data_IF_701512328746
#
_entry.id   IF_701512328746
#
_cell.length_a   1.000
_cell.length_b   1.000
_cell.length_c   1.000
_cell.angle_alpha   90.00
_cell.angle_beta   90.00
_cell.angle_gamma   90.00
#
_symmetry.space_group_name_H-M   'P 1'
#
loop_
_entity.id
_entity.type
_entity.pdbx_description
1 polymer ?
#
# COMPACT_ATOMS: atom_id res chain seq x y z
N UNK A 1 -3.03 3.61 22.76
CA UNK A 1 -3.77 2.79 22.01
C UNK A 1 -3.03 1.29 21.92
N UNK A 2 -2.17 1.12 21.95
CA UNK A 2 -1.38 0.11 21.45
C UNK A 2 -0.18 -0.71 22.57
N UNK A 3 -0.14 -0.32 23.34
CA UNK A 3 0.46 -0.57 25.00
C UNK A 3 0.05 -1.69 25.46
N UNK A 4 0.23 -2.99 25.60
CA UNK A 4 0.42 -4.64 25.82
C UNK A 4 -0.67 -5.08 25.48
N UNK A 5 -0.68 -4.83 24.13
CA UNK A 5 -1.63 -5.28 23.29
C UNK A 5 -0.55 -5.90 21.96
N UNK A 6 -1.78 -7.09 21.06
CA UNK A 6 -1.22 -8.16 20.31
C UNK A 6 -1.50 -7.37 19.12
N UNK A 7 -0.33 -7.45 17.76
CA UNK A 7 -0.57 -6.90 16.78
C UNK A 7 -0.53 -8.20 16.00
N UNK A 8 -1.27 -8.43 14.82
CA UNK A 8 -1.08 -9.56 13.55
C UNK A 8 -0.98 -8.88 12.70
N UNK A 9 0.33 -9.29 11.97
CA UNK A 9 0.81 -8.70 10.27
C UNK A 9 0.80 -9.71 9.62
N UNK A 10 -0.54 -9.54 8.71
CA UNK A 10 0.11 -10.18 7.28
C UNK A 10 0.36 -9.86 6.49
N UNK A 11 1.20 -10.80 5.87
CA UNK A 11 2.12 -10.45 4.76
C UNK A 11 3.79 -9.77 5.67
N UNK A 12 3.66 -10.09 6.77
CA UNK A 12 4.57 -9.32 7.87
C UNK A 12 6.32 -9.94 7.35
N UNK A 13 6.48 -10.36 6.68
CA UNK A 13 7.36 -10.79 5.41
C UNK A 13 8.27 -9.49 4.58
N UNK A 14 7.09 -8.84 4.27
CA UNK A 14 7.64 -8.05 2.99
C UNK A 14 7.39 -6.68 3.22
N UNK A 15 7.90 -6.16 2.58
CA UNK A 15 8.32 -4.44 2.76
C UNK A 15 7.42 -3.51 3.69
N UNK A 16 6.16 -3.52 3.31
CA UNK A 16 5.62 -3.00 4.36
C UNK A 16 5.16 -3.63 5.57
N UNK A 17 5.33 -5.11 6.10
CA UNK A 17 5.17 -5.65 7.17
C UNK A 17 6.25 -5.29 8.06
N UNK A 18 7.56 -5.44 7.19
CA UNK A 18 8.87 -5.04 7.83
C UNK A 18 9.14 -3.67 8.65
N UNK A 19 8.24 -2.54 7.76
CA UNK A 19 7.88 -1.46 8.36
C UNK A 19 7.58 -0.92 9.29
N UNK A 20 6.33 -1.79 8.95
CA UNK A 20 4.86 -1.38 10.40
C UNK A 20 5.74 -2.57 11.42
N UNK A 21 6.42 -3.25 10.86
CA UNK A 21 6.82 -4.44 12.28
C UNK A 21 7.97 -3.26 12.91
N UNK A 22 8.98 -2.54 12.28
CA UNK A 22 10.00 -2.26 13.30
C UNK A 22 9.38 -0.55 14.02
N UNK A 23 8.31 -0.04 13.24
CA UNK A 23 7.71 1.11 13.80
C UNK A 23 7.56 1.02 15.36
N UNK A 24 6.51 -0.67 15.48
CA UNK A 24 5.88 -1.07 16.60
C UNK A 24 6.89 -1.66 17.46
N UNK A 25 8.32 -1.76 17.09
CA UNK A 25 9.24 -2.79 17.81
C UNK A 25 9.74 -2.22 19.36
N UNK A 26 10.30 -1.10 19.12
CA UNK A 26 10.49 0.06 20.15
C UNK A 26 9.42 0.80 21.32
N UNK A 27 8.07 0.34 20.71
CA UNK A 27 6.73 0.98 21.76
C UNK A 27 6.37 -0.16 22.95
N UNK A 28 5.44 0.03 23.57
CA UNK A 28 5.15 -1.13 24.88
C UNK A 28 4.06 -2.10 23.96
N UNK A 29 4.05 -2.42 23.17
CA UNK A 29 3.66 -3.38 22.59
C UNK A 29 3.90 -4.68 23.36
N UNK A 30 2.67 -5.38 23.66
CA UNK A 30 2.99 -7.09 24.29
C UNK A 30 3.55 -7.90 23.41
N UNK A 31 3.11 -7.99 21.73
CA UNK A 31 3.30 -8.92 21.05
C UNK A 31 2.81 -8.79 19.65
N UNK A 32 4.14 -9.17 18.50
CA UNK A 32 3.58 -8.68 17.40
C UNK A 32 3.86 -10.31 16.73
N UNK A 33 3.08 -10.50 15.72
CA UNK A 33 2.69 -11.69 15.02
C UNK A 33 3.44 -11.58 13.81
N UNK A 34 4.04 -12.08 13.31
CA UNK A 34 4.32 -12.24 11.51
C UNK A 34 3.69 -13.36 11.11
N UNK A 35 2.50 -12.84 10.10
CA UNK A 35 1.77 -14.01 9.74
C UNK A 35 2.09 -14.40 8.04
N UNK A 36 3.05 -15.30 7.51
CA UNK A 36 2.81 -15.20 6.40
C UNK A 36 3.30 -16.79 5.78
N UNK A 37 3.76 -17.00 4.35
CA UNK A 37 3.98 -18.48 3.96
C UNK A 37 5.51 -18.68 3.56
N UNK A 38 6.31 -17.41 3.91
CA UNK A 38 7.48 -17.54 3.60
C UNK A 38 8.52 -18.27 4.87
N UNK A 39 8.39 -19.51 5.11
CA UNK A 39 9.83 -20.10 6.47
C UNK A 39 10.63 -19.08 6.16
N UNK A 40 11.35 -19.05 5.26
CA UNK A 40 12.80 -18.73 5.34
C UNK A 40 13.22 -17.53 5.28
N UNK A 41 12.06 -16.62 4.58
CA UNK A 41 11.95 -14.84 5.23
C UNK A 41 11.69 -14.73 6.86
N UNK A 42 10.56 -15.85 7.27
CA UNK A 42 10.54 -15.32 8.64
C UNK A 42 11.92 -16.02 9.71
N UNK A 43 12.18 -16.83 9.36
CA UNK A 43 13.83 -17.19 10.04
C UNK A 43 14.63 -16.17 9.62
N UNK A 44 14.98 -15.43 9.10
CA UNK A 44 16.00 -14.73 8.49
C UNK A 44 16.08 -13.00 9.62
N UNK A 45 14.38 -12.98 9.16
CA UNK A 45 13.10 -12.06 10.24
C UNK A 45 13.58 -12.08 11.29
N UNK A 46 13.58 -13.66 12.43
CA UNK A 46 14.23 -13.94 13.35
C UNK A 46 15.36 -13.92 14.18
N UNK A 47 16.19 -14.59 12.79
CA UNK A 47 17.46 -13.86 13.41
C UNK A 47 18.18 -12.39 13.43
N UNK A 48 17.33 -11.69 12.23
CA UNK A 48 17.88 -10.10 12.59
C UNK A 48 17.28 -9.33 13.23
N UNK A 49 16.05 -9.68 13.88
CA UNK A 49 15.57 -8.92 15.02
C UNK A 49 15.55 -9.18 16.41
N UNK A 50 15.89 -10.56 16.47
CA UNK A 50 15.96 -11.24 18.19
C UNK A 50 15.45 -10.71 18.96
N UNK A 51 14.13 -10.18 18.92
CA UNK A 51 13.18 -9.75 19.67
C UNK A 51 11.95 -10.39 20.25
N UNK A 52 11.69 -11.01 21.85
CA UNK A 52 11.15 -11.74 22.29
C UNK A 52 9.46 -11.77 22.15
N UNK A 53 9.43 -9.96 21.69
CA UNK A 53 8.15 -10.04 21.07
C UNK A 53 7.33 -10.34 19.81
N UNK A 54 8.62 -10.97 19.08
CA UNK A 54 8.10 -11.50 17.71
C UNK A 54 7.43 -12.71 18.01
N UNK A 55 6.27 -13.34 17.15
CA UNK A 55 5.96 -14.45 17.08
C UNK A 55 5.55 -14.37 15.75
N UNK A 56 6.12 -15.88 15.05
CA UNK A 56 6.44 -15.98 13.85
C UNK A 56 4.78 -17.33 13.17
N UNK A 57 4.45 -17.29 12.76
CA UNK A 57 3.04 -18.26 12.33
C UNK A 57 3.26 -18.43 10.63
N UNK A 58 3.60 -19.96 10.44
CA UNK A 58 3.41 -20.02 9.03
C UNK A 58 2.00 -20.68 8.56
N UNK A 59 1.56 -19.60 7.62
CA UNK A 59 0.22 -19.80 6.92
C UNK A 59 0.17 -19.23 5.62
N UNK A 60 -1.28 -19.15 5.05
CA UNK A 60 -1.45 -19.11 4.12
C UNK A 60 -3.38 -18.37 4.33
N UNK A 61 -3.47 -16.79 3.73
CA UNK A 61 -4.41 -16.44 3.85
C UNK A 61 -5.83 -17.00 3.69
N UNK A 62 -5.49 -17.76 2.49
CA UNK A 62 -6.55 -18.29 2.01
C UNK A 62 -7.10 -19.83 2.80
N UNK A 63 -6.10 -19.63 3.72
CA UNK A 63 -6.87 -21.12 4.50
C UNK A 63 -7.41 -20.30 5.75
N UNK A 64 -8.80 -20.49 5.79
CA UNK A 64 -9.24 -19.65 7.15
C UNK A 64 -8.75 -20.49 8.52
N UNK A 65 -8.96 -21.47 8.50
CA UNK A 65 -8.38 -22.39 9.77
C UNK A 65 -6.47 -22.50 10.24
N UNK A 66 -5.98 -22.13 9.15
CA UNK A 66 -4.85 -20.78 9.78
C UNK A 66 -4.48 -19.72 10.01
N UNK A 67 -5.56 -19.20 9.32
CA UNK A 67 -5.56 -17.35 10.01
C UNK A 67 -6.32 -17.31 11.39
N UNK A 68 -7.80 -18.48 11.35
CA UNK A 68 -8.23 -18.25 13.21
C UNK A 68 -7.26 -18.62 14.04
N UNK A 69 -6.09 -19.89 13.55
CA UNK A 69 -5.27 -20.19 14.43
C UNK A 69 -4.16 -18.79 15.39
N UNK A 70 -3.68 -17.95 14.01
CA UNK A 70 -2.98 -17.09 14.30
C UNK A 70 -4.13 -15.71 14.86
N UNK A 71 -5.21 -15.38 15.03
CA UNK A 71 -5.87 -14.74 15.27
C UNK A 71 -6.37 -14.70 16.67
N UNK A 72 -6.09 -16.18 17.57
CA UNK A 72 -6.38 -15.95 18.96
C UNK A 72 -5.61 -15.03 19.72
N UNK A 73 -6.57 -14.00 20.51
CA UNK A 73 -6.41 -12.94 21.48
C UNK A 73 -5.16 -11.78 20.73
N UNK A 74 -5.93 -11.76 19.54
CA UNK A 74 -5.48 -10.51 18.59
C UNK A 74 -5.97 -9.11 19.44
N UNK A 75 -5.45 -8.20 19.09
CA UNK A 75 -6.00 -6.59 19.44
C UNK A 75 -6.15 -5.97 18.33
N UNK A 76 -5.23 -5.98 17.04
CA UNK A 76 -5.15 -5.26 16.29
C UNK A 76 -4.39 -6.22 15.23
N UNK A 77 -4.59 -5.83 13.97
CA UNK A 77 -4.49 -6.63 12.43
C UNK A 77 -4.24 -5.61 11.47
N UNK A 78 -3.28 -5.90 10.76
CA UNK A 78 -2.50 -5.08 9.82
C UNK A 78 -2.60 -6.12 8.47
N UNK A 79 -3.48 -5.80 7.65
CA UNK A 79 -3.65 -6.95 6.44
C UNK A 79 -2.75 -6.39 5.27
N UNK A 80 -1.73 -6.87 4.97
CA UNK A 80 -0.80 -6.64 4.09
C UNK A 80 -0.03 -7.66 2.82
N UNK A 81 -0.81 -9.01 2.85
CA UNK A 81 -0.79 -10.17 2.79
C UNK A 81 -1.22 -10.11 1.16
N UNK A 82 -0.61 -10.15 0.08
CA UNK A 82 -1.18 -9.88 -1.26
C UNK A 82 -0.40 -10.26 -2.35
N UNK A 83 -1.02 -10.48 -3.53
CA UNK A 83 -0.29 -10.74 -4.77
C UNK A 83 -0.73 -9.13 -5.31
N UNK A 84 0.83 -8.57 -5.64
CA UNK A 84 0.99 -7.09 -6.27
C UNK A 84 1.67 -7.17 -7.36
N UNK A 85 2.30 -7.98 -7.82
CA UNK A 85 3.25 -8.13 -9.20
C UNK A 85 1.71 -8.21 -10.49
N UNK A 86 1.84 -7.31 -11.39
CA UNK A 86 1.30 -6.83 -12.13
C UNK A 86 1.26 -8.19 -13.04
N UNK A 87 2.69 -8.38 -13.83
CA UNK A 87 2.65 -9.68 -14.35
C UNK A 87 2.00 -10.73 -14.21
N UNK A 88 2.40 -11.15 -13.15
CA UNK A 88 2.15 -12.35 -12.24
C UNK A 88 0.44 -12.62 -12.52
N UNK A 89 -0.43 -11.64 -11.91
CA UNK A 89 -1.47 -11.61 -11.81
C UNK A 89 -2.22 -11.66 -13.21
N UNK A 90 -1.89 -10.77 -13.89
CA UNK A 90 -2.52 -11.05 -15.33
C UNK A 90 -2.08 -12.49 -16.01
N UNK A 91 -1.02 -13.11 -15.67
CA UNK A 91 -1.02 -14.55 -16.08
C UNK A 91 -1.75 -15.51 -15.10
N UNK A 92 -1.57 -15.37 -13.72
CA UNK A 92 -2.75 -15.91 -12.71
C UNK A 92 -3.46 -15.36 -11.97
N UNK A 93 -4.55 -15.09 -12.94
CA UNK A 93 -5.75 -13.82 -12.22
C UNK A 93 -6.30 -14.54 -11.31
N UNK A 94 -6.96 -16.14 -11.31
CA UNK A 94 -7.31 -16.65 -9.91
C UNK A 94 -6.44 -16.71 -8.71
N UNK A 95 -5.10 -16.68 -9.01
CA UNK A 95 -4.24 -16.60 -7.67
C UNK A 95 -4.15 -15.05 -6.95
N UNK A 96 -4.24 -13.98 -7.44
CA UNK A 96 -4.79 -12.83 -7.45
C UNK A 96 -6.30 -12.54 -6.85
N UNK A 97 -7.83 -13.39 -6.92
CA UNK A 97 -8.60 -13.63 -6.29
C UNK A 97 -8.48 -14.41 -5.52
N UNK A 98 -7.64 -15.16 -5.43
CA UNK A 98 -7.66 -16.78 -3.97
C UNK A 98 -6.96 -15.21 -2.98
N UNK A 99 -5.83 -14.89 -3.38
CA UNK A 99 -5.55 -14.13 -2.32
C UNK A 99 -5.98 -13.21 -1.71
N UNK A 100 -5.80 -11.83 -3.00
CA UNK A 100 -6.62 -10.48 -2.51
C UNK A 100 -8.01 -10.18 -2.17
N UNK A 101 -8.81 -11.20 -2.69
CA UNK A 101 -10.27 -11.34 -2.04
C UNK A 101 -10.22 -12.13 -1.41
N UNK A 102 -10.84 -13.95 -1.46
CA UNK A 102 -11.12 -14.40 -0.58
C UNK A 102 -10.27 -14.51 1.25
N UNK A 103 -8.92 -14.52 0.81
CA UNK A 103 -7.28 -14.27 1.21
C UNK A 103 -8.33 -13.07 2.66
N UNK A 104 -8.70 -11.77 1.80
CA UNK A 104 -9.03 -10.70 3.07
C UNK A 104 -10.19 -11.43 3.61
N UNK A 105 -11.00 -11.61 2.52
CA UNK A 105 -12.52 -12.07 3.34
C UNK A 105 -12.31 -13.23 4.25
N UNK A 106 -11.31 -14.16 4.33
CA UNK A 106 -10.72 -14.94 5.36
C UNK A 106 -10.43 -13.88 6.64
N UNK A 107 -9.42 -13.44 6.34
CA UNK A 107 -9.35 -12.50 7.41
C UNK A 107 -9.54 -11.50 8.01
N UNK A 108 -10.73 -10.95 7.23
CA UNK A 108 -12.04 -10.60 8.13
C UNK A 108 -12.87 -11.18 8.29
N UNK A 109 -13.68 -11.92 8.13
CA UNK A 109 -14.08 -13.16 9.06
C UNK A 109 -13.17 -13.42 10.41
N UNK A 110 -12.03 -13.84 10.32
CA UNK A 110 -11.63 -14.20 11.53
C UNK A 110 -11.56 -13.28 12.57
N UNK A 111 -10.99 -11.88 12.10
CA UNK A 111 -10.95 -11.19 12.84
C UNK A 111 -12.52 -10.71 13.51
N UNK A 112 -13.34 -10.71 12.98
CA UNK A 112 -14.73 -10.43 13.53
C UNK A 112 -15.01 -11.61 14.72
N UNK A 113 -14.56 -12.73 14.48
CA UNK A 113 -15.02 -14.37 15.63
C UNK A 113 -14.19 -13.79 16.54
N UNK A 114 -13.06 -13.34 16.21
CA UNK A 114 -12.31 -13.87 17.33
C UNK A 114 -12.60 -11.83 18.56
N UNK A 115 -13.02 -11.13 17.84
CA UNK A 115 -13.28 -9.55 18.28
C UNK A 115 -12.25 -8.43 18.22
N UNK A 116 -11.48 -9.03 17.44
CA UNK A 116 -10.52 -7.92 17.30
C UNK A 116 -10.42 -6.55 17.06
N UNK A 117 -10.21 -5.71 17.74
CA UNK A 117 -10.75 -4.20 18.07
C UNK A 117 -10.41 -3.65 16.30
N UNK A 118 -9.46 -3.82 15.96
CA UNK A 118 -9.29 -3.38 14.56
C UNK A 118 -8.63 -3.83 13.70
N UNK A 119 -9.16 -4.08 12.39
CA UNK A 119 -8.74 -4.23 11.23
C UNK A 119 -7.81 -3.29 10.31
N UNK A 120 -6.52 -2.96 9.72
CA UNK A 120 -6.29 -2.16 8.92
C UNK A 120 -6.06 -2.86 7.13
N UNK A 121 -6.85 -2.71 6.37
CA UNK A 121 -6.74 -3.48 4.69
C UNK A 121 -5.88 -2.68 4.20
N UNK A 122 -4.87 -3.14 3.63
CA UNK A 122 -3.62 -2.67 2.57
C UNK A 122 -4.31 -2.09 1.73
N UNK A 123 -4.86 -1.06 0.77
CA UNK A 123 -5.00 -1.32 -0.64
C UNK A 123 -3.90 -0.29 -1.56
N UNK A 124 -4.20 0.06 -2.94
CA UNK A 124 -3.53 0.80 -3.58
C UNK A 124 -4.06 1.55 -4.70
N UNK A 125 -3.21 2.79 -5.37
CA UNK A 125 -3.80 3.23 -5.98
C UNK A 125 -4.36 2.56 -7.40
N UNK A 126 -3.59 1.74 -7.69
CA UNK A 126 -3.97 0.97 -9.08
C UNK A 126 -5.31 -0.06 -8.72
N UNK A 127 -6.10 0.17 -7.53
CA UNK A 127 -7.57 -0.25 -7.36
C UNK A 127 -8.55 0.96 -7.46
N UNK A 128 -7.98 1.61 -7.74
CA UNK A 128 -9.15 2.90 -9.03
C UNK A 128 -8.69 3.11 -10.18
N UNK A 129 -9.96 3.39 -10.67
CA UNK A 129 -10.13 2.94 -12.31
C UNK A 129 -9.09 1.95 -12.81
N UNK A 130 -9.32 0.40 -12.32
CA UNK A 130 -8.53 -0.59 -12.57
C UNK A 130 -8.05 -1.32 -13.98
N UNK A 131 -7.16 -1.32 -14.42
CA UNK A 131 -6.77 -1.69 -15.87
C UNK A 131 -6.10 -2.94 -16.06
N UNK A 132 -5.86 -3.21 -15.13
CA UNK A 132 -4.99 -4.98 -14.80
C UNK A 132 -5.89 -5.44 -13.83
N UNK A 133 -5.23 -7.14 -13.89
CA UNK A 133 -5.76 -8.16 -12.72
C UNK A 133 -5.81 -7.70 -11.22
N UNK A 134 -4.45 -7.31 -10.99
CA UNK A 134 -3.83 -6.91 -9.53
C UNK A 134 -4.86 -5.93 -9.54
N UNK A 135 -5.25 -4.58 -9.99
CA UNK A 135 -5.86 -3.59 -9.96
C UNK A 135 -6.91 -4.06 -9.68
N UNK A 136 -8.08 -4.73 -10.71
CA UNK A 136 -9.23 -5.17 -10.42
C UNK A 136 -9.11 -6.28 -9.00
N UNK A 137 -8.80 -6.76 -8.66
CA UNK A 137 -8.40 -7.96 -7.74
C UNK A 137 -8.59 -7.33 -6.21
N UNK A 138 -7.53 -5.87 -6.48
CA UNK A 138 -7.38 -4.72 -5.02
C UNK A 138 -8.85 -4.29 -4.91
N UNK A 139 -9.30 -3.69 -6.21
CA UNK A 139 -10.50 -3.13 -5.97
C UNK A 139 -11.41 -3.36 -5.29
N UNK A 140 -11.84 -4.61 -5.63
CA UNK A 140 -12.52 -5.92 -5.56
C UNK A 140 -12.53 -6.18 -3.76
N UNK A 141 -11.18 -6.19 -3.38
CA UNK A 141 -11.12 -6.27 -2.11
C UNK A 141 -11.67 -5.00 -1.26
N UNK A 142 -11.28 -3.76 -1.54
CA UNK A 142 -12.05 -2.73 -1.04
C UNK A 142 -13.48 -3.14 -0.89
N UNK A 143 -14.35 -3.60 -2.00
CA UNK A 143 -15.78 -3.70 -1.96
C UNK A 143 -15.73 -4.80 -0.86
N UNK A 144 -15.36 -5.92 -0.51
CA UNK A 144 -15.49 -6.60 0.44
C UNK A 144 -15.37 -6.31 1.74
N UNK A 145 -14.03 -5.44 2.09
CA UNK A 145 -13.76 -4.77 3.54
C UNK A 145 -15.19 -3.92 3.57
N UNK A 146 -15.40 -2.98 2.99
CA UNK A 146 -17.24 -2.39 3.39
C UNK A 146 -17.95 -2.73 3.02
N UNK A 147 -18.29 -3.95 2.49
CA UNK A 147 -19.59 -4.70 2.56
C UNK A 147 -19.68 -5.44 3.94
N UNK A 148 -18.23 -6.08 4.63
CA UNK A 148 -18.12 -6.73 5.67
C UNK A 148 -18.57 -5.41 6.73
N UNK A 149 -17.87 -4.44 6.46
CA UNK A 149 -17.85 -3.36 7.68
C UNK A 149 -19.27 -2.66 7.93
N UNK A 150 -20.57 -2.97 7.09
CA UNK A 150 -21.80 -2.89 7.28
C UNK A 150 -22.77 -3.60 8.22
N UNK A 151 -21.64 -4.59 8.46
CA UNK A 151 -22.90 -5.53 9.54
C UNK A 151 -21.94 -5.76 10.81
N UNK A 152 -21.50 -4.11 10.68
CA UNK A 152 -20.59 -4.63 12.13
C UNK A 152 -21.01 -3.01 13.00
N UNK A 153 -22.17 -3.09 12.87
CA UNK A 153 -22.80 -1.88 13.70
C UNK A 153 -23.38 -2.99 14.94
N UNK A 154 -22.87 -2.08 15.86
CA UNK A 154 -23.02 -2.71 17.88
C UNK A 154 -22.01 -3.40 18.06
N UNK A 155 -20.79 -3.90 16.76
CA UNK A 155 -19.59 -4.61 17.59
C UNK A 155 -18.30 -3.55 18.03
N UNK A 156 -17.57 -4.30 18.57
CA UNK A 156 -16.10 -4.13 19.40
C UNK A 156 -14.95 -3.84 18.20
N UNK A 157 -15.82 -4.80 16.54
CA UNK A 157 -14.71 -4.70 15.75
C UNK A 157 -15.03 -3.30 14.80
N UNK A 158 -13.86 -3.00 14.71
CA UNK A 158 -13.64 -1.40 13.31
C UNK A 158 -13.30 -2.32 12.53
N UNK A 159 -13.31 -1.91 10.89
CA UNK A 159 -12.36 -2.45 9.45
C UNK A 159 -12.03 -1.40 8.66
N UNK A 160 -11.02 -0.94 8.48
CA UNK A 160 -11.05 0.48 7.90
C UNK A 160 -9.90 0.00 6.37
N UNK A 161 -9.82 0.60 5.89
CA UNK A 161 -8.61 0.74 4.79
C UNK A 161 -7.87 1.74 4.76
N UNK A 162 -6.89 1.73 3.97
CA UNK A 162 -5.52 2.55 3.81
C UNK A 162 -5.19 2.76 1.78
N UNK A 163 -5.46 3.41 1.41
CA UNK A 163 -4.78 3.74 -0.13
C UNK A 163 -3.55 4.52 -0.24
N UNK A 164 -3.07 3.74 -1.01
CA UNK A 164 -1.69 4.56 -1.28
C UNK A 164 -0.61 4.57 -2.48
N UNK A 165 -0.30 6.01 -3.14
CA UNK A 165 0.70 5.55 -4.19
C UNK A 165 1.92 4.41 -4.34
N UNK A 166 2.88 4.94 -5.27
CA UNK A 166 3.95 4.28 -5.31
C UNK A 166 4.88 4.51 -4.28
N UNK A 167 5.44 3.53 -3.17
CA UNK A 167 6.33 3.52 -2.59
C UNK A 167 7.88 3.39 -2.93
N UNK A 168 8.77 4.54 -2.99
CA UNK A 168 10.04 5.09 -3.51
C UNK A 168 10.76 3.67 -2.90
N UNK A 169 11.90 3.31 -4.08
CA UNK A 169 12.94 2.52 -3.77
C UNK A 169 12.52 0.79 -3.19
N UNK A 170 10.64 0.88 -3.44
CA UNK A 170 10.34 -1.06 -3.12
C UNK A 170 11.15 -1.95 -4.40
N UNK A 171 11.27 -3.06 -4.04
CA UNK A 171 11.91 -4.17 -4.57
C UNK A 171 10.80 -4.15 -6.15
N UNK A 172 11.18 -4.11 -7.22
CA UNK A 172 10.94 -4.05 -8.45
C UNK A 172 10.36 -2.96 -8.60
N UNK A 173 10.54 -1.73 -8.21
CA UNK A 173 10.16 -0.07 -8.97
C UNK A 173 11.26 0.32 -9.74
N UNK A 174 10.95 1.12 -10.08
CA UNK A 174 11.82 2.11 -10.99
C UNK A 174 13.09 2.80 -10.46
N UNK A 175 13.42 3.19 -9.16
CA UNK A 175 14.36 3.70 -8.79
C UNK A 175 15.62 2.62 -8.52
N UNK A 176 15.18 1.44 -8.02
CA UNK A 176 16.22 -0.02 -7.64
C UNK A 176 16.57 -0.19 -9.22
N UNK A 177 15.91 -0.18 -10.16
CA UNK A 177 15.97 -0.71 -11.80
C UNK A 177 16.58 0.46 -12.22
N UNK A 178 16.92 1.76 -12.21
CA UNK A 178 17.65 2.72 -12.93
C UNK A 178 19.05 2.42 -12.45
N UNK A 179 19.38 2.87 -10.86
CA UNK A 179 20.57 2.06 -10.23
C UNK A 179 21.03 0.94 -11.06
N UNK A 180 20.33 -0.41 -11.04
CA UNK A 180 21.16 -1.87 -11.23
C UNK A 180 21.52 -0.91 -13.12
N UNK A 181 20.72 -0.36 -13.72
CA UNK A 181 21.13 -0.30 -15.27
C UNK A 181 22.33 0.73 -14.98
N UNK A 182 22.47 1.67 -13.90
CA UNK A 182 23.37 2.66 -14.05
C UNK A 182 24.78 1.91 -13.39
N UNK A 183 25.15 0.86 -12.75
CA UNK A 183 25.89 -0.19 -12.31
C UNK A 183 26.68 -0.56 -13.47
N UNK A 184 25.92 -1.04 -13.83
CA UNK A 184 25.80 -2.07 -15.07
C UNK A 184 25.84 -1.58 -16.53
N UNK A 185 26.44 -0.26 -16.47
CA UNK A 185 27.00 0.70 -17.54
C UNK A 185 25.70 0.81 -18.90
N UNK A 186 24.64 0.52 -18.81
CA UNK A 186 23.07 0.20 -19.98
C UNK A 186 22.33 1.83 -19.43
N UNK A 187 22.07 2.31 -20.38
CA UNK A 187 21.13 3.43 -20.64
C UNK A 187 19.82 3.43 -19.71
N UNK A 188 19.43 4.33 -19.22
CA UNK A 188 18.10 4.14 -18.30
C UNK A 188 16.94 3.95 -19.29
N UNK A 189 16.16 2.99 -19.03
CA UNK A 189 15.30 3.01 -19.49
C UNK A 189 13.68 3.55 -19.11
N UNK A 190 12.99 4.45 -19.85
CA UNK A 190 12.06 5.37 -19.35
C UNK A 190 11.02 4.94 -20.26
N UNK A 191 9.43 4.78 -19.92
CA UNK A 191 8.24 4.48 -20.59
C UNK A 191 7.75 5.67 -21.14
N UNK A 192 7.38 6.65 -20.69
CA UNK A 192 6.83 7.46 -21.14
C UNK A 192 7.75 8.58 -20.10
N UNK A 193 8.55 9.79 -20.55
CA UNK A 193 8.91 11.02 -19.90
C UNK A 193 7.65 11.59 -19.26
N UNK A 194 6.75 12.08 -19.99
CA UNK A 194 5.68 12.95 -19.24
C UNK A 194 5.06 11.76 -18.31
N UNK A 195 5.00 10.70 -17.82
CA UNK A 195 4.31 9.80 -17.34
C UNK A 195 4.50 10.32 -15.56
N UNK A 196 3.58 10.51 -14.40
CA UNK A 196 3.31 10.84 -13.55
C UNK A 196 3.18 9.44 -12.31
N UNK A 197 4.23 9.31 -11.49
CA UNK A 197 3.97 8.92 -9.99
C UNK A 197 3.96 9.82 -9.09
N UNK A 198 2.97 9.16 -7.80
CA UNK A 198 2.92 9.44 -7.03
C UNK A 198 3.86 9.36 -6.01
N UNK A 199 5.04 10.33 -5.42
CA UNK A 199 6.31 10.13 -4.77
C UNK A 199 6.08 9.70 -3.25
N UNK A 200 6.49 8.51 -2.43
CA UNK A 200 6.10 8.24 -1.41
C UNK A 200 7.01 7.55 -0.86
N UNK A 201 7.20 8.16 0.65
CA UNK A 201 8.51 6.98 1.18
C UNK A 201 7.85 6.08 2.21
N UNK A 202 8.56 5.00 2.19
CA UNK A 202 8.07 3.86 3.66
C UNK A 202 7.34 4.53 4.67
N UNK A 203 7.96 5.25 5.41
CA UNK A 203 7.65 5.90 6.54
C UNK A 203 6.76 6.61 6.41
N UNK A 204 6.02 7.45 5.38
CA UNK A 204 5.25 8.27 5.22
C UNK A 204 3.40 6.85 4.98
N UNK A 205 3.86 6.01 4.22
CA UNK A 205 3.06 4.86 4.55
C UNK A 205 2.91 4.33 5.35
N UNK A 206 3.90 4.32 6.48
CA UNK A 206 3.50 3.52 8.19
C UNK A 206 2.53 4.23 8.47
N UNK A 207 2.78 5.87 8.21
CA UNK A 207 2.15 7.02 9.11
C UNK A 207 0.41 7.24 8.84
N UNK A 208 0.62 7.06 7.51
CA UNK A 208 -1.19 6.65 6.88
C UNK A 208 -1.27 5.03 7.65
N UNK A 209 -0.61 4.30 8.02
CA UNK A 209 -1.78 2.99 8.76
C UNK A 209 -1.75 3.45 10.26
N UNK A 210 -0.47 3.97 10.92
CA UNK A 210 -0.77 4.10 12.46
C UNK A 210 -2.41 5.74 12.61
N UNK A 211 -2.38 6.31 10.80
CA UNK A 211 -3.32 7.33 11.39
C UNK A 211 -5.23 6.29 10.91
N UNK A 212 -5.37 5.82 10.07
CA UNK A 212 -5.98 4.46 10.21
C UNK A 212 -6.49 3.95 11.36
N UNK A 213 -5.20 2.78 12.03
CA UNK A 213 -6.06 2.48 13.40
C UNK A 213 -6.04 3.47 14.22
N UNK A 214 -5.78 4.67 14.65
CA UNK A 214 -5.93 5.78 15.39
C UNK A 214 -7.29 6.58 15.11
N UNK A 215 -7.93 6.88 13.81
CA UNK A 215 -8.98 7.29 13.51
C UNK A 215 -10.09 6.68 12.48
N UNK A 216 -9.85 5.36 12.46
CA UNK A 216 -10.52 4.62 11.15
C UNK A 216 -11.98 4.40 12.05
N UNK A 217 -13.41 4.27 11.27
CA UNK A 217 -14.60 3.73 11.19
C UNK A 217 -14.82 2.90 10.40
N UNK A 218 -15.73 2.13 10.91
CA UNK A 218 -16.03 1.14 9.90
C UNK A 218 -16.50 1.23 8.32
N UNK A 219 -15.67 0.59 7.07
CA UNK A 219 -15.83 0.86 5.87
C UNK A 219 -14.61 2.40 5.61
N UNK A 220 -14.39 3.04 6.11
CA UNK A 220 -13.81 4.11 6.04
C UNK A 220 -12.43 3.59 5.25
N UNK A 221 -11.74 4.49 4.35
CA UNK A 221 -10.36 4.42 3.27
C UNK A 221 -9.83 5.50 3.42
N UNK A 222 -9.03 5.35 4.29
CA UNK A 222 -7.41 6.74 4.04
C UNK A 222 -7.01 7.05 2.90
N UNK A 223 -6.44 7.75 2.43
CA UNK A 223 -5.68 8.69 1.53
C UNK A 223 -4.28 9.32 1.67
N UNK A 224 -3.04 9.21 1.47
CA UNK A 224 -2.33 10.06 1.95
C UNK A 224 -2.42 10.96 0.95
N UNK A 225 -2.23 12.43 0.70
CA UNK A 225 -1.71 13.28 -0.20
C UNK A 225 -0.18 13.50 -0.04
N UNK A 226 -0.24 13.12 -1.40
CA UNK A 226 1.67 12.54 -2.16
C UNK A 226 1.65 13.56 -3.25
N UNK A 227 2.80 14.42 -2.83
CA UNK A 227 3.28 14.76 -4.21
C UNK A 227 3.48 13.67 -5.55
N UNK A 228 3.93 14.36 -6.60
CA UNK A 228 4.37 13.42 -7.73
C UNK A 228 5.11 14.23 -8.44
N UNK A 229 6.16 13.52 -9.47
CA UNK A 229 7.05 13.51 -10.43
C UNK A 229 6.66 12.94 -11.41
N UNK A 230 6.96 13.52 -12.80
CA UNK A 230 7.07 12.62 -14.08
C UNK A 230 8.43 11.68 -13.32
N UNK A 231 8.56 10.85 -14.59
CA UNK A 231 9.58 9.80 -14.69
C UNK A 231 11.01 10.21 -15.02
N UNK A 232 10.84 11.50 -15.98
CA UNK A 232 12.03 12.06 -16.08
C UNK A 232 12.07 12.89 -15.34
N UNK A 233 11.85 13.61 -14.19
CA UNK A 233 12.36 14.23 -12.83
C UNK A 233 13.22 13.33 -12.11
N UNK A 234 12.47 12.02 -11.95
CA UNK A 234 12.76 11.52 -11.33
C UNK A 234 14.43 10.78 -11.49
N UNK A 235 14.55 10.48 -13.06
CA UNK A 235 15.69 10.26 -13.61
C UNK A 235 16.63 11.40 -13.46
N UNK A 236 17.01 12.41 -14.02
CA UNK A 236 16.94 13.73 -13.68
C UNK A 236 17.66 14.12 -12.39
N UNK A 237 17.19 13.63 -11.58
CA UNK A 237 17.71 14.39 -10.10
C UNK A 237 18.27 12.94 -9.66
N UNK A 238 18.15 11.80 -10.02
CA UNK A 238 19.28 10.50 -9.73
C UNK A 238 20.13 10.85 -9.99
N UNK A 239 20.39 11.30 -11.48
CA UNK A 239 21.59 11.14 -12.16
C UNK A 239 22.15 12.21 -11.63
N UNK A 240 21.64 13.19 -11.07
CA UNK A 240 22.91 14.37 -10.54
C UNK A 240 23.05 14.34 -9.39
N UNK A 241 22.29 13.58 -8.70
CA UNK A 241 22.75 13.06 -7.57
C UNK A 241 24.02 12.29 -7.07
N UNK A 242 24.16 11.23 -8.12
CA UNK A 242 25.05 10.11 -8.71
C UNK A 242 26.13 10.89 -9.43
N UNK A 243 26.09 12.23 -9.34
CA UNK A 243 27.51 13.01 -10.67
C UNK A 243 27.38 12.04 -11.87
N UNK A 244 26.25 11.58 -12.78
CA UNK A 244 26.13 10.73 -13.91
C UNK A 244 25.33 11.44 -15.08
N UNK A 245 25.30 13.13 -15.12
CA UNK A 245 24.51 13.87 -15.92
C UNK A 245 24.48 13.82 -17.48
N UNK A 246 25.24 13.03 -17.85
CA UNK A 246 25.51 12.89 -18.96
C UNK A 246 25.19 11.59 -19.31
N UNK A 247 24.56 10.66 -18.88
CA UNK A 247 24.50 9.07 -18.72
C UNK A 247 22.94 9.15 -19.78
N UNK A 248 22.62 8.32 -20.83
CA UNK A 248 21.84 7.97 -21.72
C UNK A 248 20.85 7.65 -21.05
N UNK A 249 19.64 8.02 -21.88
CA UNK A 249 18.38 7.68 -21.25
C UNK A 249 17.28 7.22 -22.88
N UNK A 250 16.68 6.09 -22.58
CA UNK A 250 16.43 5.66 -23.46
C UNK A 250 14.64 5.48 -23.46
N UNK A 251 13.78 5.83 -24.35
CA UNK A 251 12.43 5.77 -23.96
C UNK A 251 12.22 4.59 -24.63
N UNK A 252 11.52 4.15 -23.82
CA UNK A 252 11.29 2.77 -24.68
C UNK A 252 9.51 2.49 -25.01
N UNK A 253 8.55 3.41 -24.63
CA UNK A 253 7.41 3.30 -25.05
C UNK A 253 6.21 2.88 -23.42
N UNK A 254 5.04 3.21 -23.49
CA UNK A 254 4.29 2.57 -22.67
C UNK A 254 3.78 0.98 -22.48
N UNK A 255 4.15 0.36 -21.18
CA UNK A 255 4.20 -1.18 -21.08
C UNK A 255 2.23 -1.29 -21.16
N UNK A 256 2.36 -2.66 -21.25
CA UNK A 256 1.14 -3.22 -21.13
C UNK A 256 0.56 -3.30 -19.70
N UNK A 257 -1.02 -2.49 -19.27
CA UNK A 257 -1.36 -2.38 -18.03
C UNK A 257 -0.68 -1.54 -17.53
N UNK A 258 0.16 -0.36 -17.91
CA UNK A 258 0.96 0.94 -17.09
C UNK A 258 -0.29 2.23 -17.62
N UNK A 259 -0.68 3.10 -16.66
CA UNK A 259 -1.54 4.26 -17.02
C UNK A 259 -0.08 4.84 -16.76
N UNK A 260 -0.35 6.52 -17.56
CA UNK A 260 0.06 7.72 -18.01
C UNK A 260 0.17 8.17 -16.48
N UNK A 261 -0.90 8.08 -15.68
CA UNK A 261 -0.93 8.73 -14.78
C UNK A 261 -1.59 7.40 -13.74
N UNK A 262 -1.41 8.06 -12.28
CA UNK A 262 -2.33 7.10 -11.06
C UNK A 262 -3.34 8.18 -10.89
N UNK A 263 -4.38 7.50 -10.07
CA UNK A 263 -5.09 7.82 -9.46
C UNK A 263 -5.57 7.49 -8.01
N UNK A 264 -5.72 8.13 -7.42
CA UNK A 264 -5.66 7.74 -5.43
C UNK A 264 -7.42 7.88 -5.20
N UNK A 265 -7.97 8.78 -5.77
CA UNK A 265 -9.91 8.73 -5.53
C UNK A 265 -9.72 9.34 -6.82
N UNK A 266 -11.20 8.82 -6.81
CA UNK A 266 -12.27 8.70 -8.41
C UNK A 266 -12.91 9.95 -8.15
N UNK A 267 -13.29 10.60 -9.12
CA UNK A 267 -14.49 11.70 -9.06
C UNK A 267 -15.74 11.29 -7.70
N UNK A 268 -16.37 10.28 -7.89
CA UNK A 268 -17.28 9.99 -6.92
C UNK A 268 -16.99 10.06 -5.59
N UNK A 269 -15.58 9.43 -5.33
CA UNK A 269 -15.19 9.92 -3.62
C UNK A 269 -14.67 11.04 -3.67
N UNK A 270 -14.25 11.82 -4.74
CA UNK A 270 -13.68 13.11 -3.90
C UNK A 270 -14.94 13.54 -3.75
N UNK A 271 -15.92 13.63 -4.18
CA UNK A 271 -17.33 14.48 -4.22
C UNK A 271 -17.94 13.99 -2.62
N UNK A 272 -17.50 12.81 -2.05
CA UNK A 272 -17.78 12.69 -0.65
C UNK A 272 -16.63 12.68 0.31
N UNK A 273 -15.30 12.63 -0.45
CA UNK A 273 -14.40 12.44 0.67
C UNK A 273 -14.18 13.68 1.48
N UNK A 274 -13.60 13.39 2.54
CA UNK A 274 -12.93 14.32 3.77
C UNK A 274 -11.67 14.70 4.05
N UNK A 275 -11.52 16.57 3.57
CA UNK A 275 -10.17 16.59 3.99
C UNK A 275 -9.95 16.29 5.09
N UNK A 276 -8.42 15.62 5.64
CA UNK A 276 -8.23 15.51 7.15
C UNK A 276 -6.21 16.70 7.34
N UNK A 277 -6.53 17.27 6.43
CA UNK A 277 -4.70 17.82 6.12
C UNK A 277 -3.54 17.40 5.49
N UNK A 278 -3.13 16.33 5.72
CA UNK A 278 -2.38 15.39 4.91
C UNK A 278 -2.75 14.08 4.41
N UNK A 279 -4.64 13.94 5.00
CA UNK A 279 -5.12 12.80 4.59
C UNK A 279 -6.04 13.14 4.05
N UNK A 280 -6.98 12.31 2.93
CA UNK A 280 -8.09 12.43 2.83
C UNK A 280 -8.94 11.30 3.43
N UNK A 281 -10.29 10.95 3.57
CA UNK A 281 -11.11 9.88 4.44
C UNK A 281 -11.72 9.48 3.35
N UNK A 282 -12.32 8.77 2.91
CA UNK A 282 -13.25 8.46 2.06
C UNK A 282 -14.26 7.30 2.98
N UNK A 283 -15.33 8.08 3.02
CA UNK A 283 -16.44 7.29 4.09
C UNK A 283 -17.11 6.36 3.09
N UNK A 284 -17.57 5.23 4.00
CA UNK A 284 -18.34 3.76 2.95
C UNK A 284 -19.39 4.19 2.36
N UNK A 285 -20.15 3.86 1.61
CA UNK A 285 -21.54 3.74 0.85
C UNK A 285 -22.60 2.71 1.88
N UNK A 286 -23.10 3.50 2.38
CA UNK A 286 -23.77 2.65 3.48
C UNK A 286 -25.29 2.75 2.92
N UNK A 287 -25.31 2.82 1.69
CA UNK A 287 -26.61 2.74 1.20
C UNK A 287 -27.23 1.47 1.11
N UNK A 288 -28.48 1.48 1.68
CA UNK A 288 -29.36 -0.19 1.20
C UNK A 288 -29.52 -0.57 -0.17
N UNK A 289 -29.54 -1.41 -0.74
CA UNK A 289 -30.39 -1.83 -1.59
C UNK A 289 -31.70 -1.18 -2.34
N UNK A 290 -32.65 -0.50 -1.41
CA UNK A 290 -34.13 -0.26 -1.59
C UNK A 290 -33.81 1.44 -1.99
N UNK A 291 -32.76 1.82 -1.74
CA UNK A 291 -32.59 3.24 -1.85
C UNK A 291 -32.96 4.14 -3.65
N UNK A 292 -34.20 4.77 -3.18
CA UNK A 292 -34.88 5.41 -4.70
C UNK A 292 -34.08 6.24 -5.46
N UNK A 293 -32.42 6.50 -5.19
CA UNK A 293 -31.92 7.58 -5.44
C UNK A 293 -31.00 6.71 -6.42
N UNK A 294 -30.78 5.36 -6.80
CA UNK A 294 -30.37 4.81 -7.08
C UNK A 294 -30.68 4.67 -8.81
N UNK A 295 -32.40 5.02 -8.97
CA UNK A 295 -32.64 5.09 -10.14
C UNK A 295 -33.16 6.46 -10.89
N UNK A 296 -33.61 7.39 -9.65
CA UNK A 296 -34.74 8.76 -9.87
C UNK A 296 -33.38 9.63 -9.63
N UNK A 297 -32.69 9.73 -9.23
CA UNK A 297 -31.95 10.79 -8.65
C UNK A 297 -30.11 10.58 -8.76
N UNK A 298 -29.34 11.44 -9.70
CA UNK A 298 -28.29 11.77 -9.87
C UNK A 298 -27.55 12.44 -8.91
N UNK A 299 -26.08 12.85 -8.56
CA UNK A 299 -25.57 13.36 -7.47
C UNK A 299 -24.25 14.36 -8.00
N UNK A 300 -24.84 15.70 -8.36
CA UNK A 300 -24.70 16.94 -9.33
C UNK A 300 -23.36 16.85 -8.44
N UNK A 301 -22.84 16.98 -7.30
CA UNK A 301 -21.37 17.25 -7.05
C UNK A 301 -20.40 16.02 -7.56
N UNK A 302 -21.27 15.06 -7.68
CA UNK A 302 -19.70 13.99 -9.14
C UNK A 302 -19.43 14.82 -9.94
N UNK A 303 -20.70 15.11 -10.71
CA UNK A 303 -20.26 16.15 -12.05
C UNK A 303 -19.35 17.08 -12.31
N UNK A 304 -19.56 17.46 -10.72
CA UNK A 304 -18.37 18.79 -10.89
C UNK A 304 -17.11 18.58 -10.36
N UNK A 305 -16.92 17.13 -9.59
CA UNK A 305 -15.62 16.95 -8.85
C UNK A 305 -15.00 16.56 -10.30
N UNK A 306 -13.72 16.88 -9.42
CA UNK A 306 -12.59 16.24 -10.46
C UNK A 306 -11.55 14.75 -9.62
N UNK A 307 -11.08 13.99 -10.21
CA UNK A 307 -10.27 12.88 -9.46
C UNK A 307 -9.22 13.66 -8.76
N UNK A 308 -8.65 13.04 -7.79
CA UNK A 308 -7.23 13.30 -7.63
C UNK A 308 -6.77 11.97 -7.87
N UNK A 309 -5.37 12.59 -8.49
CA UNK A 309 -4.64 11.73 -9.15
C UNK A 309 -3.03 12.50 -9.26
N UNK A 310 -2.12 11.63 -9.86
CA UNK A 310 -0.47 12.44 -9.94
C UNK A 310 -0.32 13.32 -10.56
N UNK A 311 -1.29 14.06 -12.04
CA UNK A 311 -1.46 14.89 -12.51
C UNK A 311 -1.59 15.79 -12.16
N UNK A 312 -2.81 16.45 -11.07
CA UNK A 312 -3.19 17.35 -10.33
C UNK A 312 -2.87 17.56 -8.96
N UNK A 313 -1.92 16.67 -8.29
CA UNK A 313 -1.34 16.71 -6.95
C UNK A 313 -0.15 18.07 -6.44
N UNK A 314 0.32 18.09 -6.19
CA UNK A 314 1.55 19.02 -6.24
C UNK A 314 2.83 18.21 -6.81
N UNK A 315 3.39 18.84 -7.29
CA UNK A 315 4.72 18.34 -8.42
C UNK A 315 6.08 19.19 -7.55
N UNK A 316 6.69 18.02 -8.04
CA UNK A 316 8.11 18.20 -7.70
C UNK A 316 8.79 18.33 -8.63
N UNK A 317 9.70 19.35 -8.79
CA UNK A 317 10.62 19.81 -9.78
C UNK A 317 11.84 18.73 -9.49
N UNK A 318 13.61 18.93 -10.05
CA UNK A 318 14.13 17.95 -9.67
C UNK A 318 14.68 19.02 -8.46
N UNK A 319 14.81 19.76 -8.03
CA UNK A 319 15.26 20.31 -6.55
C UNK A 319 14.37 19.39 -5.67
N UNK A 320 13.39 19.55 -5.37
CA UNK A 320 12.25 18.73 -4.42
C UNK A 320 12.57 17.35 -4.22
N UNK A 321 12.85 16.79 -6.08
CA UNK A 321 12.96 15.47 -6.03
C UNK A 321 13.88 14.93 -5.46
N UNK A 322 15.22 15.77 -5.80
CA UNK A 322 16.46 15.28 -5.35
C UNK A 322 16.49 15.32 -3.62
N UNK A 323 15.80 16.38 -2.72
CA UNK A 323 15.44 16.37 -1.65
C UNK A 323 14.41 14.88 -1.21
N UNK A 324 13.68 14.84 -1.57
CA UNK A 324 12.81 13.66 -1.77
C UNK A 324 13.50 12.35 -1.48
N UNK A 325 14.46 11.94 -2.63
CA UNK A 325 15.45 11.11 -2.37
C UNK A 325 16.39 10.65 -1.60
N UNK A 326 16.83 12.05 -1.16
CA UNK A 326 18.02 12.02 0.14
C UNK A 326 17.17 11.68 1.08
N UNK A 327 16.15 11.41 1.38
CA UNK A 327 15.29 10.62 2.59
C UNK A 327 15.75 9.48 2.76
N UNK A 328 15.64 8.53 1.56
CA UNK A 328 15.84 7.39 1.14
C UNK A 328 17.11 6.39 1.70
N UNK A 329 16.80 5.38 2.98
CA UNK A 329 18.26 4.77 3.42
C UNK A 329 19.07 4.09 1.94
N UNK A 330 18.05 3.43 1.18
CA UNK A 330 18.52 2.77 -0.16
C UNK A 330 19.43 4.49 -1.16
N UNK A 331 18.70 5.18 -1.23
CA UNK A 331 19.82 6.22 -1.57
C UNK A 331 21.04 6.67 -0.58
N UNK A 332 20.99 6.86 0.46
CA UNK A 332 22.39 7.04 1.32
C UNK A 332 23.15 5.92 1.31
N UNK A 333 22.78 4.65 1.41
CA UNK A 333 23.67 3.56 1.50
C UNK A 333 24.88 3.35 0.21
N UNK A 334 23.89 3.81 -0.67
CA UNK A 334 24.63 3.54 -2.68
C UNK A 334 25.74 5.03 -2.54
N UNK A 335 25.11 6.38 -1.77
CA UNK A 335 26.34 7.20 -1.97
C UNK A 335 27.19 7.11 -0.75
N UNK A 336 26.98 6.53 0.12
CA UNK A 336 27.70 6.24 1.10
C UNK A 336 28.74 4.42 0.64
N UNK A 337 28.61 4.25 -0.74
CA UNK A 337 29.48 3.07 -0.97
C UNK A 337 29.20 2.01 -0.42
N UNK A 338 27.93 1.86 0.51
CA UNK A 338 27.67 0.40 0.41
C UNK A 338 26.38 -0.09 -0.29
N UNK A 339 26.59 -1.52 0.25
CA UNK A 339 25.50 -2.32 -0.67
C UNK A 339 24.02 -1.64 -0.57
N UNK A 340 23.24 -1.54 -1.28
CA UNK A 340 22.14 -0.73 -1.18
C UNK A 340 21.19 -1.53 -1.30
N UNK A 341 20.45 -1.75 -0.19
CA UNK A 341 19.19 -3.00 -0.94
C UNK A 341 17.89 -2.28 -1.15
N UNK A 342 17.21 -2.97 -1.98
CA UNK A 342 15.62 -2.30 -2.38
C UNK A 342 15.00 -3.04 -1.08
N UNK A 343 14.00 -2.13 -1.12
CA UNK A 343 13.20 -2.18 0.61
C UNK A 343 12.24 -3.18 -0.33
N UNK A 344 12.64 -5.04 0.54
CA UNK A 344 11.96 -6.02 0.11
C UNK A 344 10.42 -6.42 0.60
#
# INVERSE_FOLDING_TARGET
MFDKKILLITGGTGSFGNAVLTRFLDTDIAEIRIFSRDEKKQDDMRKKFNNPKLKFYIGDVRDYGSVMNAMRGVDYVFHAAALKQVPSCEFHPMEAVKTNIIGTESVLEAAIVSKVARVVCLSTDKAVYPINAMGISKAMMEKVMVAKSRNLEGTETVVCGTRYGNVMASRGSVIPLFVEQLQAGKALTITDPAMTRFMMTLEDAVDLVLYAFQNGKNGDIFVQKAPAATIEVLASALLGLLQKTTHSIDVIGTRHGEKLFETLLSREEMAAAEDRGDYYRIPPDLRDLNYGKYVEQGESRISNSEDYNSHNTERLDEVGMTQLLLKLDFIQDLLAGRTAQAID
#
